data_IF_011080326848
#
_entry.id   IF_011080326848
#
_cell.length_a   1.000
_cell.length_b   1.000
_cell.length_c   1.000
_cell.angle_alpha   90.00
_cell.angle_beta   90.00
_cell.angle_gamma   90.00
#
_symmetry.space_group_name_H-M   'P 1'
#
loop_
_entity.id
_entity.type
_entity.pdbx_description
1 polymer ?
#
# COMPACT_ATOMS: atom_id res chain seq x y z
N UNK A 1 14.63 -31.06 -12.88
CA UNK A 1 13.84 -30.59 -12.01
C UNK A 1 13.18 -28.92 -12.65
N UNK A 2 12.30 -28.97 -13.60
CA UNK A 2 11.56 -27.91 -14.11
C UNK A 2 11.28 -27.47 -12.84
N UNK A 3 11.21 -25.91 -12.32
CA UNK A 3 10.95 -25.10 -11.56
C UNK A 3 9.28 -24.84 -12.05
N UNK A 4 8.11 -24.97 -11.39
CA UNK A 4 7.02 -25.16 -11.78
C UNK A 4 6.46 -23.14 -11.71
N UNK A 5 7.27 -22.92 -11.21
CA UNK A 5 6.91 -21.01 -10.95
C UNK A 5 6.88 -20.05 -12.12
N UNK A 6 5.95 -18.90 -12.13
CA UNK A 6 5.77 -18.22 -12.83
C UNK A 6 5.97 -16.86 -11.88
N UNK A 7 6.30 -15.53 -12.85
CA UNK A 7 6.03 -14.67 -12.52
C UNK A 7 4.64 -13.84 -12.38
N UNK A 8 3.68 -13.37 -11.56
CA UNK A 8 2.84 -12.83 -11.75
C UNK A 8 3.07 -11.03 -12.10
N UNK A 9 3.16 -10.36 -13.02
CA UNK A 9 3.42 -8.89 -13.05
C UNK A 9 2.23 -8.17 -13.38
N UNK A 10 1.86 -6.83 -12.57
CA UNK A 10 0.79 -5.92 -12.67
C UNK A 10 1.17 -4.45 -12.67
N UNK A 11 0.37 -3.90 -13.30
CA UNK A 11 1.07 -2.19 -13.31
C UNK A 11 -0.29 -1.82 -13.11
N UNK A 12 -0.53 -0.46 -12.69
CA UNK A 12 -1.31 0.83 -13.13
C UNK A 12 0.22 1.80 -13.79
N UNK A 13 -0.72 2.48 -14.90
CA UNK A 13 -0.04 3.65 -14.96
C UNK A 13 -1.25 5.02 -15.35
N UNK A 14 -0.48 5.85 -14.67
CA UNK A 14 -1.68 7.13 -14.44
C UNK A 14 -1.12 7.90 -15.36
N UNK A 15 -1.59 8.48 -16.56
CA UNK A 15 -0.74 9.52 -17.27
C UNK A 15 -2.36 10.74 -17.19
N UNK A 16 -1.91 11.50 -16.49
CA UNK A 16 -2.90 12.90 -16.47
C UNK A 16 -3.18 14.25 -17.69
N UNK A 17 -1.83 14.17 -17.89
CA UNK A 17 -2.17 14.76 -19.30
C UNK A 17 -2.87 14.37 -20.35
N UNK A 18 -3.21 13.57 -20.48
CA UNK A 18 -3.44 12.36 -21.67
C UNK A 18 -4.92 12.19 -20.81
N UNK A 19 -5.05 12.10 -19.51
CA UNK A 19 -6.21 11.33 -18.92
C UNK A 19 -6.70 10.13 -19.73
N UNK A 20 -5.46 9.06 -19.18
CA UNK A 20 -5.47 7.93 -19.69
C UNK A 20 -4.67 7.01 -18.88
N UNK A 21 -5.44 6.27 -18.31
CA UNK A 21 -5.39 5.27 -17.05
C UNK A 21 -5.23 3.59 -17.36
N UNK A 22 -4.06 2.81 -17.83
CA UNK A 22 -4.01 1.85 -17.59
C UNK A 22 -4.00 0.66 -17.25
N UNK A 23 -4.66 -0.20 -16.83
CA UNK A 23 -4.87 -1.23 -15.76
C UNK A 23 -4.10 -2.64 -16.75
N UNK A 24 -2.60 -3.14 -16.31
CA UNK A 24 -2.20 -4.41 -16.93
C UNK A 24 -1.76 -5.58 -15.71
N UNK A 25 -2.17 -6.58 -16.27
CA UNK A 25 -1.68 -8.10 -15.69
C UNK A 25 -1.43 -8.87 -16.74
N UNK A 26 -0.22 -9.87 -16.20
CA UNK A 26 0.42 -10.97 -16.89
C UNK A 26 0.93 -11.92 -16.24
N UNK A 27 1.16 -13.07 -16.64
CA UNK A 27 1.55 -14.10 -16.15
C UNK A 27 2.88 -14.60 -17.19
N UNK A 28 4.37 -14.81 -16.62
CA UNK A 28 5.18 -14.77 -17.40
C UNK A 28 5.99 -16.38 -16.94
N UNK A 29 6.30 -17.10 -17.97
CA UNK A 29 6.92 -18.46 -17.64
C UNK A 29 9.08 -17.56 -17.49
N UNK A 30 9.24 -18.64 -16.32
CA UNK A 30 10.79 -18.27 -16.02
C UNK A 30 11.57 -18.84 -16.65
N UNK A 31 10.94 -19.86 -17.07
CA UNK A 31 11.79 -20.63 -17.68
C UNK A 31 11.98 -20.70 -19.66
N UNK A 32 10.92 -20.17 -20.08
CA UNK A 32 10.92 -20.13 -21.44
C UNK A 32 11.16 -18.50 -21.50
N UNK A 33 11.07 -17.80 -20.37
CA UNK A 33 11.40 -16.19 -20.66
C UNK A 33 10.45 -15.56 -21.99
N UNK A 34 8.85 -15.90 -21.19
CA UNK A 34 8.08 -15.76 -22.50
C UNK A 34 6.77 -15.54 -21.53
N UNK A 35 5.44 -14.37 -21.63
CA UNK A 35 4.67 -13.71 -21.39
C UNK A 35 3.36 -15.11 -22.05
N UNK A 36 2.54 -16.03 -21.23
CA UNK A 36 1.99 -16.90 -20.91
C UNK A 36 0.61 -16.46 -21.24
N UNK A 37 0.77 -15.29 -20.38
CA UNK A 37 -1.05 -14.65 -20.24
C UNK A 37 -1.00 -13.29 -20.02
N UNK A 38 -1.68 -12.38 -20.73
CA UNK A 38 -2.21 -11.37 -20.38
C UNK A 38 -3.00 -10.76 -20.76
N UNK A 39 -3.29 -9.28 -20.04
CA UNK A 39 -4.70 -8.55 -19.83
C UNK A 39 -4.36 -7.20 -19.70
N UNK A 40 -4.50 -6.27 -20.41
CA UNK A 40 -4.68 -5.00 -20.41
C UNK A 40 -6.12 -4.38 -21.16
N UNK A 41 -5.60 -2.83 -20.06
CA UNK A 41 -6.98 -2.00 -20.51
C UNK A 41 -6.88 -0.87 -20.48
N UNK A 42 -6.97 0.11 -21.45
CA UNK A 42 -7.00 1.56 -21.44
C UNK A 42 -8.13 2.96 -21.00
N UNK A 43 -8.31 3.13 -19.88
CA UNK A 43 -9.63 3.75 -19.47
C UNK A 43 -9.29 4.98 -19.03
N UNK A 44 -10.52 5.94 -19.35
CA UNK A 44 -10.50 7.67 -19.50
C UNK A 44 -10.64 8.08 -17.90
N UNK A 45 -11.07 7.71 -17.12
CA UNK A 45 -11.51 7.64 -15.96
C UNK A 45 -10.61 7.00 -14.73
N UNK A 46 -10.13 7.88 -14.05
CA UNK A 46 -9.20 7.03 -12.62
C UNK A 46 -10.21 6.22 -11.67
N UNK A 47 -11.31 6.41 -11.49
CA UNK A 47 -12.34 5.73 -10.89
C UNK A 47 -12.49 4.43 -10.95
N UNK A 48 -12.36 3.76 -12.56
CA UNK A 48 -12.50 2.46 -12.75
C UNK A 48 -11.26 1.45 -12.09
N UNK A 49 -10.04 2.22 -11.66
CA UNK A 49 -8.86 1.64 -11.54
C UNK A 49 -8.61 1.84 -10.04
N UNK A 50 -9.10 3.07 -9.66
CA UNK A 50 -8.33 3.71 -8.20
C UNK A 50 -8.34 2.58 -6.92
N UNK A 51 -9.40 2.04 -7.00
CA UNK A 51 -9.79 0.59 -6.18
C UNK A 51 -8.98 -0.58 -6.55
N UNK A 52 -8.10 -1.04 -7.04
CA UNK A 52 -7.15 -1.78 -7.36
C UNK A 52 -6.05 -1.55 -6.71
N UNK A 53 -6.03 -2.84 -5.53
CA UNK A 53 -4.58 -2.85 -4.98
C UNK A 53 -3.66 -4.19 -5.83
N UNK A 54 -2.62 -3.36 -6.60
CA UNK A 54 -1.64 -4.58 -7.16
C UNK A 54 -1.30 -5.41 -6.17
N UNK A 55 -0.63 -5.28 -5.30
CA UNK A 55 0.07 -6.36 -4.37
C UNK A 55 -0.80 -7.01 -3.70
N UNK A 56 -2.45 -7.09 -3.53
CA UNK A 56 -3.05 -8.41 -2.83
C UNK A 56 -3.93 -8.86 -4.25
N UNK A 57 -3.89 -8.20 -5.35
CA UNK A 57 -4.97 -8.97 -6.68
C UNK A 57 -4.03 -9.58 -7.08
N UNK A 58 -4.72 -10.95 -7.31
CA UNK A 58 -4.18 -11.51 -7.93
C UNK A 58 -4.40 -12.12 -9.62
N UNK A 59 -3.77 -12.14 -10.43
CA UNK A 59 -3.55 -12.24 -11.84
C UNK A 59 -4.97 -12.03 -12.29
N UNK A 60 -5.88 -12.82 -11.59
CA UNK A 60 -7.32 -13.09 -12.01
C UNK A 60 -7.99 -12.43 -11.60
N UNK A 61 -8.15 -11.77 -10.53
CA UNK A 61 -8.80 -10.90 -10.40
C UNK A 61 -8.86 -9.46 -10.95
N UNK A 62 -7.33 -8.94 -11.53
CA UNK A 62 -7.01 -8.02 -12.37
C UNK A 62 -7.63 -8.28 -14.08
N UNK A 63 -7.83 -9.50 -13.84
CA UNK A 63 -8.58 -9.67 -15.38
C UNK A 63 -9.58 -9.85 -15.39
N UNK A 64 -10.53 -9.87 -14.45
CA UNK A 64 -11.97 -9.48 -13.88
C UNK A 64 -11.85 -8.54 -14.43
N UNK A 65 -11.51 -7.40 -13.63
CA UNK A 65 -11.38 -5.56 -13.86
C UNK A 65 -11.06 -5.34 -15.20
N UNK A 66 -10.17 -5.69 -16.11
CA UNK A 66 -10.15 -5.08 -17.17
C UNK A 66 -11.31 -5.90 -17.98
N UNK A 67 -12.13 -7.14 -17.56
CA UNK A 67 -13.41 -7.65 -19.01
C UNK A 67 -14.28 -7.16 -18.05
N UNK A 68 -14.69 -6.22 -16.93
CA UNK A 68 -15.48 -5.31 -16.78
C UNK A 68 -15.73 -3.74 -17.25
N UNK A 69 -14.36 -3.30 -17.17
CA UNK A 69 -14.04 -2.07 -17.58
C UNK A 69 -14.55 -2.06 -19.58
N UNK A 70 -15.43 -1.38 -19.72
CA UNK A 70 -15.37 -1.05 -21.05
C UNK A 70 -14.66 -0.21 -21.46
N UNK A 71 -13.75 0.25 -22.25
CA UNK A 71 -13.21 1.10 -22.99
C UNK A 71 -14.50 2.20 -23.65
N UNK A 72 -14.66 3.33 -23.32
CA UNK A 72 -15.42 4.44 -23.43
C UNK A 72 -14.61 5.11 -24.88
N UNK A 73 -15.11 4.82 -26.21
CA UNK A 73 -14.71 5.00 -27.24
C UNK A 73 -13.91 4.99 -27.82
N UNK A 74 -13.61 5.07 -29.43
CA UNK A 74 -12.64 4.47 -30.49
C UNK A 74 -11.16 4.45 -29.97
N UNK A 75 -10.97 5.92 -29.34
CA UNK A 75 -8.85 6.06 -28.86
C UNK A 75 -8.58 5.20 -27.93
N UNK A 76 -9.69 5.01 -27.13
CA UNK A 76 -9.34 4.27 -26.15
C UNK A 76 -8.95 2.36 -26.27
N UNK A 77 -9.94 2.14 -26.88
CA UNK A 77 -10.43 1.52 -28.14
C UNK A 77 -8.53 0.79 -28.78
N UNK A 78 -8.47 1.72 -29.55
CA UNK A 78 -7.25 1.50 -30.47
C UNK A 78 -6.16 1.27 -29.53
N UNK A 79 -5.80 2.46 -28.42
CA UNK A 79 -4.73 2.40 -27.74
C UNK A 79 -4.67 1.00 -26.81
N UNK A 80 -5.81 0.86 -26.19
CA UNK A 80 -5.96 -1.04 -25.25
C UNK A 80 -5.34 -1.88 -26.20
N UNK A 81 -5.65 -1.88 -27.99
CA UNK A 81 -5.65 -2.71 -28.49
C UNK A 81 -4.01 -2.55 -29.20
N UNK A 82 -3.87 -1.82 -28.96
CA UNK A 82 -2.22 -1.51 -29.41
C UNK A 82 -1.04 -2.05 -28.42
N UNK A 83 -1.42 -1.56 -27.03
CA UNK A 83 -1.14 -2.43 -25.81
C UNK A 83 -0.86 -3.45 -26.27
N UNK A 84 -1.65 -4.30 -26.46
CA UNK A 84 -1.95 -5.70 -26.41
C UNK A 84 -1.06 -6.42 -26.95
N UNK A 85 -0.74 -5.97 -28.07
CA UNK A 85 0.14 -5.61 -29.40
C UNK A 85 1.27 -5.66 -29.09
N UNK A 86 1.59 -4.51 -28.76
CA UNK A 86 3.28 -4.42 -28.31
C UNK A 86 3.43 -5.62 -26.96
N UNK A 87 2.98 -6.02 -26.12
CA UNK A 87 3.02 -6.71 -24.99
C UNK A 87 3.32 -8.07 -25.12
N UNK A 88 2.15 -8.34 -26.80
CA UNK A 88 2.68 -9.45 -26.84
C UNK A 88 3.67 -10.01 -27.93
N UNK A 89 3.91 -8.74 -28.02
CA UNK A 89 5.42 -9.08 -28.70
C UNK A 89 6.58 -8.76 -28.62
N UNK A 90 6.64 -7.94 -27.54
CA UNK A 90 8.19 -7.63 -26.18
C UNK A 90 7.72 -9.04 -25.88
N UNK A 91 6.93 -9.56 -25.15
CA UNK A 91 6.51 -10.61 -24.59
C UNK A 91 7.00 -12.20 -25.51
N UNK A 92 7.20 -12.05 -26.73
CA UNK A 92 8.12 -12.98 -27.42
C UNK A 92 9.24 -12.89 -27.38
N UNK A 93 9.76 -11.84 -27.39
CA UNK A 93 11.21 -11.35 -27.46
C UNK A 93 12.38 -12.00 -26.24
N UNK A 94 13.29 -12.70 -27.10
CA UNK A 94 13.94 -12.80 -25.71
C UNK A 94 14.52 -11.99 -25.28
N UNK A 95 15.53 -11.15 -25.23
CA UNK A 95 16.08 -10.15 -25.18
C UNK A 95 15.00 -8.74 -24.30
N UNK A 96 14.28 -8.70 -24.67
CA UNK A 96 13.35 -8.17 -23.38
C UNK A 96 12.74 -9.02 -22.46
N UNK A 97 12.94 -9.82 -22.74
CA UNK A 97 12.21 -10.91 -21.49
C UNK A 97 13.31 -11.52 -20.70
N UNK A 98 14.52 -11.61 -21.28
CA UNK A 98 15.48 -11.27 -20.64
C UNK A 98 15.75 -10.38 -19.56
N UNK A 99 15.91 -9.55 -20.09
CA UNK A 99 16.06 -7.52 -19.45
C UNK A 99 14.97 -7.68 -17.99
N UNK A 100 13.91 -8.34 -18.56
CA UNK A 100 12.93 -7.77 -17.86
C UNK A 100 12.46 -9.00 -16.19
N UNK A 101 13.13 -10.23 -16.58
CA UNK A 101 13.51 -10.94 -15.61
C UNK A 101 14.59 -10.78 -14.79
N UNK A 102 15.39 -10.16 -15.74
CA UNK A 102 16.87 -10.07 -15.03
C UNK A 102 16.26 -8.43 -14.33
N UNK A 103 15.65 -7.71 -14.27
CA UNK A 103 15.27 -6.36 -13.46
C UNK A 103 14.48 -7.11 -12.19
N UNK A 104 13.31 -7.75 -12.69
CA UNK A 104 12.87 -8.92 -11.33
C UNK A 104 13.71 -9.41 -10.48
N UNK A 105 14.81 -10.12 -11.27
CA UNK A 105 15.71 -10.66 -10.18
C UNK A 105 16.74 -9.73 -9.04
N UNK A 106 16.66 -8.44 -9.83
CA UNK A 106 17.77 -7.51 -9.10
C UNK A 106 16.62 -6.89 -8.26
N UNK A 107 15.44 -6.72 -8.16
CA UNK A 107 14.36 -5.28 -7.81
C UNK A 107 14.86 -4.15 -8.76
N UNK A 108 15.43 -4.16 -9.66
CA UNK A 108 15.74 -2.68 -10.48
C UNK A 108 14.24 -1.99 -10.72
N UNK A 109 13.89 -1.51 -9.88
CA UNK A 109 12.26 -0.82 -10.13
C UNK A 109 12.43 -0.04 -10.71
N UNK A 110 13.83 1.13 -10.91
CA UNK A 110 13.93 1.85 -12.06
C UNK A 110 13.40 1.37 -13.24
N UNK A 111 14.70 0.31 -13.55
CA UNK A 111 14.69 -0.18 -15.00
C UNK A 111 13.20 -1.09 -15.08
N UNK A 112 12.62 -1.32 -14.39
CA UNK A 112 11.07 -1.86 -15.02
C UNK A 112 10.36 -1.00 -15.16
N UNK A 113 10.25 0.23 -14.33
CA UNK A 113 9.37 1.69 -14.77
C UNK A 113 9.71 2.00 -16.24
N UNK A 114 11.44 2.24 -16.82
CA UNK A 114 11.92 2.74 -17.75
C UNK A 114 11.55 1.90 -18.83
N UNK A 115 11.44 0.27 -18.48
CA UNK A 115 11.07 -0.74 -19.14
C UNK A 115 9.43 -0.32 -19.87
N UNK A 116 8.17 -0.84 -18.90
CA UNK A 116 6.76 -0.46 -18.86
C UNK A 116 6.80 0.86 -19.97
N UNK A 117 7.82 2.05 -19.00
CA UNK A 117 7.24 3.72 -19.94
C UNK A 117 7.43 3.61 -21.24
N UNK A 118 8.72 2.79 -21.66
CA UNK A 118 8.89 2.73 -23.17
C UNK A 118 8.12 1.75 -23.96
N UNK A 119 7.40 0.85 -23.30
CA UNK A 119 6.42 0.43 -24.25
C UNK A 119 5.33 1.20 -24.22
N UNK A 120 4.80 1.53 -23.21
CA UNK A 120 3.77 2.76 -23.13
C UNK A 120 3.85 3.75 -23.90
N UNK A 121 4.97 4.34 -24.28
CA UNK A 121 5.39 5.84 -24.83
C UNK A 121 5.05 4.92 -26.27
N UNK A 122 5.45 3.88 -26.88
CA UNK A 122 5.41 3.24 -28.15
C UNK A 122 3.34 3.55 -28.26
N UNK A 123 2.81 3.24 -27.55
CA UNK A 123 1.23 2.94 -27.39
C UNK A 123 0.79 4.46 -28.10
N UNK A 124 0.66 5.33 -26.30
CA UNK A 124 0.90 6.75 -26.60
C UNK A 124 0.71 7.28 -26.95
N UNK A 125 2.05 7.20 -27.24
CA UNK A 125 3.05 8.75 -27.69
C UNK A 125 3.99 8.90 -26.99
N UNK A 126 4.03 10.56 -26.73
CA UNK A 126 5.02 11.36 -25.80
C UNK A 126 4.49 11.31 -24.34
N UNK A 127 3.78 10.27 -24.13
CA UNK A 127 3.25 9.61 -22.08
C UNK A 127 4.09 9.72 -21.17
N UNK A 128 4.31 10.54 -20.03
CA UNK A 128 5.19 10.30 -19.01
C UNK A 128 4.09 10.07 -17.73
N UNK A 129 3.38 8.82 -17.61
CA UNK A 129 2.51 8.22 -16.79
C UNK A 129 3.40 7.84 -15.35
N UNK A 130 2.75 8.36 -14.57
CA UNK A 130 2.75 7.78 -13.24
C UNK A 130 3.00 6.28 -12.90
N UNK A 131 3.92 5.17 -12.34
CA UNK A 131 3.58 3.63 -12.97
C UNK A 131 4.10 3.47 -11.37
N UNK A 132 2.69 2.42 -11.08
CA UNK A 132 2.97 1.71 -10.42
C UNK A 132 2.75 0.16 -10.58
N UNK A 133 3.79 -0.64 -9.73
CA UNK A 133 3.45 -2.24 -10.39
C UNK A 133 4.09 -3.20 -9.21
N UNK A 134 3.67 -4.43 -9.39
CA UNK A 134 3.56 -5.37 -8.23
C UNK A 134 4.07 -6.41 -9.35
N UNK A 135 5.32 -7.30 -8.40
CA UNK A 135 5.36 -8.99 -9.41
C UNK A 135 5.97 -10.00 -8.30
N UNK A 136 5.25 -10.70 -8.43
CA UNK A 136 5.73 -12.29 -7.51
C UNK A 136 6.13 -13.56 -8.22
N UNK A 137 6.54 -14.15 -7.77
CA UNK A 137 7.07 -15.71 -8.46
C UNK A 137 5.54 -17.02 -7.29
N UNK A 138 4.95 -17.17 -8.22
CA UNK A 138 4.09 -18.18 -7.46
C UNK A 138 4.29 -19.53 -8.05
N UNK A 139 3.43 -20.17 -8.02
CA UNK A 139 3.60 -21.83 -8.69
C UNK A 139 2.44 -22.07 -8.78
N UNK A 140 2.85 -22.38 -10.41
CA UNK A 140 1.45 -22.53 -11.53
C UNK A 140 0.38 -23.34 -11.20
N UNK A 141 0.91 -24.21 -9.98
CA UNK A 141 -0.74 -25.01 -9.48
C UNK A 141 -1.55 -24.01 -8.98
N UNK A 142 -0.92 -22.94 -8.10
CA UNK A 142 -1.90 -21.86 -6.90
C UNK A 142 -2.54 -21.17 -8.24
N UNK A 143 -2.07 -20.93 -9.40
CA UNK A 143 -2.55 -19.99 -10.56
C UNK A 143 -4.06 -20.82 -11.32
N UNK A 144 -3.82 -21.87 -11.07
CA UNK A 144 -4.94 -23.05 -11.62
C UNK A 144 -5.49 -23.51 -10.97
N UNK A 145 -5.44 -23.28 -9.36
CA UNK A 145 -6.52 -23.83 -8.77
C UNK A 145 -7.86 -22.24 -8.84
N UNK A 146 -6.71 -21.21 -8.70
CA UNK A 146 -7.81 -19.94 -8.40
C UNK A 146 -8.68 -20.31 -9.88
N UNK A 147 -8.58 -20.58 -10.85
CA UNK A 147 -9.18 -20.64 -12.03
C UNK A 147 -10.49 -21.93 -11.70
N UNK A 148 -9.91 -23.08 -10.89
CA UNK A 148 -11.20 -23.78 -11.12
C UNK A 148 -12.41 -23.57 -9.62
N UNK A 149 -11.95 -22.88 -8.89
CA UNK A 149 -12.89 -22.38 -7.84
C UNK A 149 -14.69 -21.84 -8.60
N UNK A 150 -14.01 -21.01 -9.79
CA UNK A 150 -14.91 -20.60 -9.91
C UNK A 150 -15.38 -21.17 -11.83
N UNK A 151 -15.40 -22.28 -11.70
CA UNK A 151 -16.48 -23.79 -12.67
C UNK A 151 -17.59 -24.09 -11.50
N UNK A 152 -17.11 -24.41 -10.27
CA UNK A 152 -18.45 -24.62 -9.30
C UNK A 152 -19.10 -23.84 -8.41
N UNK A 153 -18.95 -22.26 -9.07
CA UNK A 153 -19.74 -21.30 -8.37
C UNK A 153 -20.71 -21.25 -9.27
N UNK A 154 -20.82 -21.59 -10.69
CA UNK A 154 -21.71 -21.18 -11.48
C UNK A 154 -22.73 -22.39 -11.87
N UNK A 155 -22.20 -23.44 -11.03
CA UNK A 155 -23.09 -24.68 -11.52
C UNK A 155 -23.62 -25.60 -9.76
N UNK A 156 -23.80 -25.13 -8.76
CA UNK A 156 -24.23 -25.80 -7.72
C UNK A 156 -25.31 -24.78 -6.71
N UNK A 157 -26.38 -24.73 -6.95
CA UNK A 157 -27.71 -24.67 -6.37
C UNK A 157 -28.59 -26.11 -6.54
N UNK A 158 -27.76 -26.99 -5.58
CA UNK A 158 -29.21 -27.77 -4.60
C UNK A 158 -28.05 -29.02 -3.77
N UNK A 159 -28.59 -29.64 -2.75
CA UNK A 159 -28.34 -29.52 -1.50
C UNK A 159 -27.37 -30.88 -1.00
N UNK A 160 -26.76 -31.30 -0.18
CA UNK A 160 -27.06 -32.34 1.07
C UNK A 160 -25.34 -33.21 1.21
N UNK A 161 -24.98 -33.11 2.42
CA UNK A 161 -24.30 -34.33 3.13
C UNK A 161 -23.67 -35.02 3.75
N UNK A 162 -22.87 -34.84 4.57
CA UNK A 162 -22.30 -35.48 5.42
C UNK A 162 -21.12 -36.28 5.05
N UNK A 163 -20.11 -35.94 6.68
CA UNK A 163 -19.35 -36.65 7.35
C UNK A 163 -18.37 -37.47 6.44
N UNK A 164 -16.64 -37.45 7.26
CA UNK A 164 -16.10 -37.97 7.95
C UNK A 164 -14.34 -37.87 7.72
N UNK A 165 -13.97 -37.30 8.91
CA UNK A 165 -12.38 -37.66 9.32
C UNK A 165 -11.18 -37.41 8.70
N UNK A 166 -10.30 -36.73 8.73
CA UNK A 166 -9.30 -37.16 9.73
C UNK A 166 -7.91 -36.40 9.60
N UNK A 167 -7.85 -35.93 11.12
CA UNK A 167 -6.39 -35.02 11.55
C UNK A 167 -4.86 -36.26 11.00
N UNK A 168 -3.79 -35.93 12.01
CA UNK A 168 -2.54 -35.13 11.27
C UNK A 168 -1.21 -35.47 10.94
N UNK A 169 -0.80 -34.65 9.85
CA UNK A 169 0.62 -35.41 10.13
C UNK A 169 1.62 -34.45 9.93
N UNK A 170 2.26 -33.93 11.28
CA UNK A 170 3.40 -33.06 11.41
C UNK A 170 4.66 -34.22 10.66
N UNK A 171 5.50 -32.77 9.49
CA UNK A 171 7.15 -33.11 9.34
C UNK A 171 7.62 -31.59 9.00
N UNK A 172 8.50 -31.49 9.91
CA UNK A 172 9.64 -30.57 9.61
C UNK A 172 9.99 -29.75 8.58
N UNK A 173 9.73 -28.57 8.99
CA UNK A 173 10.59 -27.39 9.16
C UNK A 173 11.79 -27.28 7.88
N UNK A 174 11.82 -26.94 6.46
CA UNK A 174 12.69 -26.21 6.17
C UNK A 174 11.70 -24.62 6.35
N UNK A 175 12.41 -23.73 6.73
CA UNK A 175 12.18 -22.27 7.24
C UNK A 175 11.98 -21.64 5.97
N UNK A 176 10.42 -21.25 5.95
CA UNK A 176 9.67 -20.68 4.85
C UNK A 176 10.26 -18.81 5.04
N UNK A 177 10.83 -17.71 3.76
CA UNK A 177 10.70 -16.81 3.99
C UNK A 177 9.24 -15.84 4.12
N UNK A 178 9.54 -15.66 5.88
CA UNK A 178 8.19 -15.34 6.55
C UNK A 178 7.71 -14.33 5.77
N UNK A 179 6.75 -14.08 4.72
CA UNK A 179 5.74 -12.93 4.33
C UNK A 179 5.25 -13.04 5.58
N UNK A 180 4.66 -11.85 5.65
CA UNK A 180 3.91 -11.42 7.02
C UNK A 180 2.65 -12.03 6.57
N UNK A 181 2.00 -12.10 5.64
CA UNK A 181 0.80 -12.79 5.73
C UNK A 181 0.62 -14.02 6.11
N UNK A 182 1.20 -15.32 6.33
CA UNK A 182 0.87 -16.20 7.37
C UNK A 182 0.41 -15.87 8.70
N UNK A 183 0.79 -14.43 8.93
CA UNK A 183 -0.22 -14.03 10.02
C UNK A 183 -1.68 -13.54 10.30
N UNK A 184 -1.86 -13.65 9.67
CA UNK A 184 -3.59 -13.70 8.92
C UNK A 184 -4.39 -14.60 9.01
N UNK A 185 -5.10 -15.23 9.52
CA UNK A 185 -6.37 -16.48 9.28
C UNK A 185 -6.51 -16.41 7.85
N UNK A 186 -6.92 -17.28 7.47
CA UNK A 186 -7.74 -17.87 6.30
C UNK A 186 -9.33 -17.20 6.72
N UNK A 187 -9.57 -15.94 5.81
CA UNK A 187 -10.89 -15.77 6.09
C UNK A 187 -11.39 -14.64 7.48
N UNK A 188 -10.24 -13.93 7.81
CA UNK A 188 -10.17 -12.94 8.65
C UNK A 188 -10.64 -11.57 7.50
N UNK A 189 -11.48 -10.40 8.25
CA UNK A 189 -11.79 -9.19 7.52
C UNK A 189 -10.48 -8.60 7.33
N UNK A 190 -9.90 -8.21 5.97
CA UNK A 190 -8.41 -7.19 6.14
C UNK A 190 -9.18 -5.56 5.46
N UNK A 191 -8.53 -5.06 6.56
CA UNK A 191 -9.21 -3.93 6.73
C UNK A 191 -8.10 -2.49 6.52
N UNK A 192 -8.02 -1.71 5.64
CA UNK A 192 -6.91 -0.77 5.39
C UNK A 192 -7.08 -0.11 6.48
N UNK A 193 -5.92 0.39 7.38
CA UNK A 193 -5.74 1.41 8.21
C UNK A 193 -4.36 1.89 8.47
N UNK A 194 -4.49 3.02 9.44
CA UNK A 194 -2.95 3.56 9.26
C UNK A 194 -2.09 4.23 10.57
N UNK A 195 -1.54 4.19 10.79
CA UNK A 195 -0.63 4.94 12.03
C UNK A 195 -1.39 6.10 12.58
N UNK A 196 -1.55 6.14 13.80
CA UNK A 196 -1.52 7.54 14.65
C UNK A 196 -0.62 7.62 15.29
N UNK A 197 0.56 8.95 14.84
CA UNK A 197 1.83 9.16 14.83
C UNK A 197 1.78 10.02 16.21
N UNK A 198 3.21 9.62 17.21
CA UNK A 198 3.12 10.69 18.14
C UNK A 198 4.39 10.84 18.20
N UNK A 199 5.24 11.87 17.37
CA UNK A 199 6.26 12.22 17.76
C UNK A 199 7.21 12.06 19.08
N UNK A 200 6.43 13.22 19.80
CA UNK A 200 7.09 13.11 21.38
C UNK A 200 7.34 11.76 22.18
N UNK A 201 6.12 11.27 22.29
CA UNK A 201 5.98 9.69 23.27
C UNK A 201 5.56 9.11 22.34
N UNK A 202 5.77 8.57 21.25
CA UNK A 202 5.60 7.19 20.37
C UNK A 202 6.71 6.00 20.39
N UNK A 203 6.37 5.09 20.10
CA UNK A 203 7.31 4.30 19.46
C UNK A 203 7.75 4.01 18.56
N UNK A 204 8.90 3.95 18.48
CA UNK A 204 9.18 4.38 16.75
C UNK A 204 8.87 2.71 15.84
N UNK A 205 8.19 2.96 14.27
CA UNK A 205 7.58 1.20 14.19
C UNK A 205 9.16 0.44 13.70
N UNK A 206 10.04 1.24 13.80
CA UNK A 206 11.25 -0.01 13.14
C UNK A 206 11.44 -0.74 15.01
N UNK A 207 11.34 -0.50 15.80
CA UNK A 207 11.34 -1.35 16.73
C UNK A 207 9.56 -2.35 17.49
N UNK A 208 8.83 -2.30 16.66
CA UNK A 208 7.44 -2.81 16.83
C UNK A 208 8.22 -4.28 17.02
N UNK A 209 7.10 -4.83 18.19
CA UNK A 209 7.35 -6.38 18.34
C UNK A 209 6.05 -7.06 18.13
N UNK A 210 6.08 -8.09 18.18
CA UNK A 210 4.63 -8.94 18.09
C UNK A 210 3.94 -8.66 19.77
N UNK A 211 2.92 -8.37 19.83
CA UNK A 211 2.27 -8.36 21.16
C UNK A 211 1.88 -6.61 22.00
N UNK A 212 2.67 -5.54 21.12
CA UNK A 212 2.70 -4.23 21.13
C UNK A 212 1.17 -3.90 21.01
N UNK A 213 0.88 -2.96 21.48
CA UNK A 213 -0.65 -2.16 21.93
C UNK A 213 -0.09 -0.96 21.01
N UNK A 214 -1.51 -0.36 20.24
CA UNK A 214 -1.10 0.74 19.66
C UNK A 214 -2.02 1.49 19.19
N UNK A 215 -1.88 2.71 18.46
CA UNK A 215 -3.37 3.41 18.16
C UNK A 215 -3.12 3.41 16.48
N UNK A 216 -4.46 2.36 16.39
CA UNK A 216 -4.72 3.03 14.71
C UNK A 216 -5.64 3.52 14.22
N UNK A 217 -6.15 3.88 13.03
CA UNK A 217 -6.88 4.64 12.78
C UNK A 217 -6.91 3.66 11.01
N UNK A 218 -8.66 3.54 10.80
CA UNK A 218 -8.99 2.49 9.88
C UNK A 218 -9.78 3.75 9.20
N UNK A 219 -9.50 3.07 7.54
CA UNK A 219 -9.43 4.59 6.37
C UNK A 219 -11.48 3.71 6.00
N UNK A 220 -11.82 4.98 5.45
CA UNK A 220 -12.86 4.63 4.77
C UNK A 220 -12.27 4.53 3.19
N UNK A 221 -12.51 3.31 2.85
CA UNK A 221 -12.09 3.06 1.53
C UNK A 221 -12.74 2.58 0.68
N UNK A 222 -13.44 1.27 1.19
CA UNK A 222 -14.78 0.47 0.93
C UNK A 222 -15.51 0.46 1.94
N UNK A 223 -16.66 -0.34 1.50
CA UNK A 223 -18.08 -0.63 1.85
C UNK A 223 -17.80 -1.59 2.94
N UNK A 224 -16.89 -2.42 3.06
CA UNK A 224 -16.89 -3.91 4.48
C UNK A 224 -15.93 -3.10 5.58
N UNK A 225 -15.03 -1.85 5.07
CA UNK A 225 -13.95 -0.67 6.24
C UNK A 225 -15.46 0.08 6.72
N UNK A 226 -16.46 1.04 5.67
CA UNK A 226 -17.39 1.38 6.17
C UNK A 226 -18.43 1.02 7.33
N UNK A 227 -18.72 -0.57 6.89
CA UNK A 227 -19.66 -1.66 7.27
C UNK A 227 -18.90 -1.50 8.98
N UNK A 228 -18.07 -1.71 9.08
CA UNK A 228 -16.95 -1.74 10.72
C UNK A 228 -16.92 -0.75 11.11
N UNK A 229 -16.76 0.36 10.74
CA UNK A 229 -16.46 2.10 11.14
C UNK A 229 -17.75 1.93 11.72
N UNK A 230 -19.02 2.12 11.24
CA UNK A 230 -20.31 1.86 11.93
C UNK A 230 -20.53 1.22 13.02
N UNK A 231 -20.30 -0.17 12.66
CA UNK A 231 -20.32 -1.15 13.88
C UNK A 231 -19.57 -0.94 15.05
N UNK A 232 -18.39 -0.55 14.90
CA UNK A 232 -17.70 -0.07 16.17
C UNK A 232 -18.04 1.59 16.60
N UNK A 233 -19.03 2.27 15.44
CA UNK A 233 -19.18 3.45 15.97
C UNK A 233 -17.63 4.53 16.26
N UNK A 234 -16.84 4.32 15.43
CA UNK A 234 -15.74 5.13 15.56
C UNK A 234 -15.90 6.31 14.15
N UNK A 235 -16.87 6.76 13.76
CA UNK A 235 -16.99 8.43 13.29
C UNK A 235 -17.82 8.66 14.22
N UNK A 236 -17.26 9.64 14.29
CA UNK A 236 -17.28 11.15 14.88
C UNK A 236 -18.52 12.47 14.14
N UNK A 237 -19.43 12.79 14.86
CA UNK A 237 -20.39 13.93 14.20
C UNK A 237 -20.04 14.68 13.15
N UNK A 238 -18.40 14.59 13.08
CA UNK A 238 -18.31 16.03 12.24
C UNK A 238 -16.76 15.28 10.76
N UNK A 239 -17.92 13.67 11.12
CA UNK A 239 -16.91 12.95 9.96
C UNK A 239 -15.92 12.42 10.14
N UNK A 240 -15.27 12.73 11.07
CA UNK A 240 -14.03 12.01 11.01
C UNK A 240 -13.71 10.46 11.99
N UNK A 241 -12.66 9.76 11.87
CA UNK A 241 -12.61 8.60 11.98
C UNK A 241 -11.86 8.40 13.70
N UNK A 242 -12.56 8.11 14.51
CA UNK A 242 -12.02 8.09 15.46
C UNK A 242 -10.82 7.23 16.00
N UNK A 243 -9.24 7.47 16.48
CA UNK A 243 -8.75 6.29 16.50
C UNK A 243 -9.41 5.18 17.71
N UNK A 244 -8.27 3.75 16.87
CA UNK A 244 -8.89 2.39 18.52
C UNK A 244 -7.29 1.71 18.79
N UNK A 245 -7.42 0.75 19.39
CA UNK A 245 -6.44 0.12 20.27
C UNK A 245 -6.02 -1.21 18.81
N UNK A 246 -4.69 -1.04 18.34
CA UNK A 246 -4.59 -2.58 17.51
C UNK A 246 -3.31 -3.12 18.49
N UNK A 247 -3.52 -4.62 18.12
CA UNK A 247 -2.29 -5.63 18.68
C UNK A 247 -1.48 -5.62 17.47
N UNK A 248 -0.29 -5.40 17.54
CA UNK A 248 0.67 -5.97 16.45
C UNK A 248 0.63 -7.51 16.31
N UNK A 249 0.31 -7.88 15.61
CA UNK A 249 0.56 -9.46 15.14
C UNK A 249 1.99 -9.89 14.66
N UNK A 250 2.87 -9.29 14.02
CA UNK A 250 3.67 -9.28 13.02
C UNK A 250 4.36 -7.83 12.93
N UNK A 251 5.69 -7.85 13.13
CA UNK A 251 6.14 -6.56 12.72
C UNK A 251 7.41 -6.47 11.24
N UNK A 252 7.67 -6.18 10.41
CA UNK A 252 9.30 -6.91 9.64
C UNK A 252 9.81 -5.53 9.43
N UNK A 253 11.01 -4.98 9.83
CA UNK A 253 12.00 -4.05 9.40
C UNK A 253 12.74 -4.28 8.12
N UNK A 254 13.05 -4.34 6.90
CA UNK A 254 13.98 -3.95 6.01
C UNK A 254 15.15 -2.83 5.40
N UNK A 255 15.24 -2.24 6.73
CA UNK A 255 16.36 -0.94 6.87
C UNK A 255 15.64 0.53 6.25
N UNK A 256 14.64 0.15 5.50
CA UNK A 256 14.35 1.14 4.57
C UNK A 256 12.65 0.95 4.92
N UNK A 257 12.20 0.47 4.96
CA UNK A 257 10.55 0.12 4.78
C UNK A 257 10.37 -0.74 6.33
N UNK A 258 9.03 -0.54 6.96
CA UNK A 258 8.53 -1.29 7.63
C UNK A 258 6.93 -1.94 7.11
N UNK A 259 6.70 -3.16 7.54
CA UNK A 259 6.03 -3.91 7.21
C UNK A 259 5.09 -4.23 8.93
N UNK A 260 3.92 -3.88 9.04
CA UNK A 260 2.95 -4.49 10.34
C UNK A 260 1.62 -4.77 10.11
N UNK A 261 1.37 -6.26 10.63
CA UNK A 261 0.27 -6.80 10.86
C UNK A 261 -0.18 -6.24 12.02
N UNK A 262 -1.55 -5.96 11.91
CA UNK A 262 -2.52 -5.82 13.43
C UNK A 262 -3.27 -6.42 13.07
N UNK A 263 -3.87 -6.34 14.53
CA UNK A 263 -5.36 -6.87 15.10
C UNK A 263 -6.03 -6.34 15.31
N UNK A 264 -7.19 -6.29 15.55
CA UNK A 264 -8.37 -5.71 16.36
C UNK A 264 -9.41 -6.60 17.01
N UNK A 265 -9.66 -6.72 17.86
CA UNK A 265 -10.53 -7.79 18.16
C UNK A 265 -10.13 -8.90 17.58
N UNK A 266 -11.40 -9.66 17.57
CA UNK A 266 -11.08 -11.04 16.95
C UNK A 266 -10.19 -11.69 15.89
N UNK A 267 -11.37 -10.92 15.06
CA UNK A 267 -11.66 -11.19 13.15
C UNK A 267 -11.17 -10.18 12.21
N UNK A 268 -10.63 -9.21 12.95
CA UNK A 268 -10.20 -7.95 12.14
C UNK A 268 -8.87 -7.44 12.16
N UNK A 269 -8.41 -7.88 10.75
CA UNK A 269 -6.60 -7.60 10.43
C UNK A 269 -6.56 -6.41 9.09
N UNK A 270 -5.13 -5.84 9.69
CA UNK A 270 -4.88 -5.14 8.38
C UNK A 270 -3.10 -5.00 8.67
N UNK A 271 -2.93 -4.73 7.30
CA UNK A 271 -1.33 -4.39 6.97
C UNK A 271 -0.96 -2.63 6.59
N UNK A 272 0.08 -2.27 7.64
CA UNK A 272 0.45 -1.21 7.26
C UNK A 272 1.57 -1.16 6.44
N UNK A 273 2.12 -0.35 5.41
CA UNK A 273 3.27 -0.02 5.09
C UNK A 273 4.08 1.06 5.35
N UNK A 274 4.66 1.16 5.13
CA UNK A 274 5.12 2.80 5.81
C UNK A 274 6.87 2.90 5.29
N UNK A 275 7.33 3.64 4.35
CA UNK A 275 8.51 3.84 3.87
C UNK A 275 9.68 4.80 5.15
N UNK A 276 9.02 5.27 5.57
CA UNK A 276 9.98 5.66 6.81
C UNK A 276 10.13 5.37 8.19
N UNK A 277 11.14 4.64 8.40
CA UNK A 277 11.82 3.81 9.50
C UNK A 277 11.38 4.48 11.08
N UNK A 278 11.67 6.25 10.53
CA UNK A 278 11.79 7.28 11.65
C UNK A 278 10.58 7.42 12.31
N UNK A 279 9.46 7.46 12.23
CA UNK A 279 7.66 7.75 12.92
C UNK A 279 7.92 6.81 14.01
N UNK A 280 7.04 7.68 14.65
CA UNK A 280 6.41 6.93 16.08
C UNK A 280 5.34 7.03 15.72
N UNK A 281 5.07 5.98 16.53
CA UNK A 281 3.66 5.52 17.04
C UNK A 281 2.91 5.82 18.25
N UNK A 282 1.59 6.28 18.12
CA UNK A 282 1.03 5.83 19.76
C UNK A 282 0.82 5.01 20.37
N UNK A 283 1.79 4.97 21.22
CA UNK A 283 0.92 3.45 22.33
C UNK A 283 -0.25 3.76 22.75
N UNK A 284 -0.52 2.38 22.99
CA UNK A 284 -1.99 2.24 24.11
C UNK A 284 -1.92 1.65 25.50
N UNK A 285 -2.47 3.00 26.06
CA UNK A 285 -1.51 3.04 27.49
C UNK A 285 -3.00 2.44 28.48
N UNK A 286 -3.81 2.05 27.78
CA UNK A 286 -5.15 1.29 28.42
C UNK A 286 -5.82 1.92 29.62
N UNK A 287 -5.87 3.18 29.32
CA UNK A 287 -6.70 3.87 29.76
C UNK A 287 -8.12 4.30 29.70
N UNK A 288 -9.20 4.15 30.65
CA UNK A 288 -10.81 4.67 30.50
C UNK A 288 -11.12 5.86 29.29
N UNK A 289 -11.92 5.54 29.11
CA UNK A 289 -12.85 6.60 28.22
C UNK A 289 -12.76 8.07 29.30
N UNK A 290 -12.20 9.12 29.31
CA UNK A 290 -12.33 10.53 30.00
C UNK A 290 -13.54 10.84 29.54
N UNK A 291 -14.85 10.70 30.33
CA UNK A 291 -16.02 10.95 30.12
C UNK A 291 -15.66 12.63 30.62
N UNK A 292 -16.08 13.30 29.47
CA UNK A 292 -15.66 14.92 29.56
C UNK A 292 -17.19 15.06 30.65
N UNK A 293 -17.11 15.48 31.81
CA UNK A 293 -17.84 15.90 32.74
C UNK A 293 -17.41 16.61 33.68
N UNK A 294 -17.66 17.29 34.54
CA UNK A 294 -17.04 18.77 34.72
C UNK A 294 -16.33 18.31 36.08
N UNK A 295 -14.98 19.18 36.15
CA UNK A 295 -15.01 20.00 37.42
C UNK A 295 -14.55 18.70 38.85
N UNK A 296 -13.46 18.83 39.14
CA UNK A 296 -13.42 19.28 40.89
C UNK A 296 -12.10 19.42 41.21
N UNK A 297 -10.77 20.58 41.65
CA UNK A 297 -9.99 20.75 43.09
C UNK A 297 -8.41 19.89 42.84
N UNK A 298 -7.80 20.63 42.35
CA UNK A 298 -6.59 20.54 43.27
C UNK A 298 -6.34 20.99 44.55
N UNK A 299 -4.99 20.90 45.34
CA UNK A 299 -4.12 21.15 45.31
C UNK A 299 -2.25 20.47 45.17
N UNK A 300 -1.32 21.39 44.90
CA UNK A 300 -0.21 21.57 45.31
C UNK A 300 0.75 20.52 45.75
N UNK A 301 2.30 20.56 45.12
CA UNK A 301 3.27 21.36 45.19
C UNK A 301 4.63 20.93 44.32
N UNK A 302 5.55 22.23 44.02
CA UNK A 302 6.54 22.05 43.65
C UNK A 302 7.34 21.74 42.36
N UNK A 303 7.45 22.44 41.34
CA UNK A 303 8.65 23.03 41.32
C UNK A 303 10.01 22.31 40.55
N UNK A 304 10.26 22.02 39.52
CA UNK A 304 12.03 22.72 38.47
C UNK A 304 11.35 23.02 37.22
N UNK A 305 11.73 23.72 36.61
CA UNK A 305 12.01 24.50 35.56
C UNK A 305 13.53 24.00 34.76
N UNK A 306 13.42 23.41 33.76
CA UNK A 306 14.58 23.51 32.52
C UNK A 306 13.97 23.79 31.56
N UNK A 307 13.90 25.15 30.76
CA UNK A 307 14.55 25.66 29.90
C UNK A 307 15.48 25.53 29.13
N UNK A 308 15.24 24.93 27.98
CA UNK A 308 16.19 24.73 26.66
C UNK A 308 15.24 24.98 25.45
N UNK A 309 14.95 26.17 25.06
CA UNK A 309 16.13 26.79 24.00
C UNK A 309 16.11 26.33 22.70
N UNK A 310 14.88 26.71 21.75
CA UNK A 310 14.92 26.42 20.46
C UNK A 310 14.66 27.71 19.87
N UNK A 311 13.20 28.28 20.12
CA UNK A 311 12.54 29.32 19.21
C UNK A 311 13.27 31.03 19.66
N UNK A 312 13.81 30.77 20.53
CA UNK A 312 14.89 32.30 20.73
C UNK A 312 15.73 33.01 19.79
N UNK A 313 16.68 32.03 19.17
CA UNK A 313 17.87 32.36 18.04
C UNK A 313 17.41 32.83 16.91
N UNK A 314 16.44 32.41 16.21
CA UNK A 314 15.72 33.35 15.21
C UNK A 314 15.05 34.35 15.26
N UNK A 315 14.33 35.05 16.16
CA UNK A 315 13.77 36.10 16.42
C UNK A 315 14.92 37.01 16.93
N UNK A 316 16.06 36.73 18.09
CA UNK A 316 17.29 37.47 18.21
C UNK A 316 17.81 37.54 16.77
N UNK A 317 18.21 37.00 15.92
CA UNK A 317 18.74 37.10 14.46
C UNK A 317 17.83 38.36 13.44
N UNK A 318 16.83 38.10 13.58
CA UNK A 318 15.99 39.20 12.85
C UNK A 318 16.05 40.65 13.24
N UNK A 319 16.09 40.29 14.67
CA UNK A 319 15.88 42.07 15.57
C UNK A 319 17.41 42.66 15.13
N UNK A 320 18.30 41.71 15.19
CA UNK A 320 19.94 41.95 14.91
C UNK A 320 20.02 42.98 13.62
N UNK A 321 19.65 41.91 12.69
CA UNK A 321 18.94 42.04 11.18
C UNK A 321 18.34 43.64 10.49
N UNK A 322 17.65 44.09 11.66
CA UNK A 322 16.92 44.68 11.46
C UNK A 322 17.44 45.80 11.89
N UNK A 323 17.90 46.14 13.02
CA UNK A 323 18.66 46.92 13.50
C UNK A 323 20.06 47.48 12.96
N UNK A 324 20.84 46.71 12.20
CA UNK A 324 21.84 46.77 10.98
C UNK A 324 21.26 47.80 10.06
N UNK A 325 20.18 47.26 9.41
CA UNK A 325 19.07 47.89 8.68
C UNK A 325 19.00 49.31 8.53
N UNK A 326 18.32 49.79 9.73
CA UNK A 326 18.02 50.92 10.41
C UNK A 326 18.97 51.61 10.21
N UNK A 327 20.55 51.90 10.78
CA UNK A 327 21.78 52.35 11.25
C UNK A 327 21.86 52.58 9.58
N UNK A 328 22.11 51.73 8.84
CA UNK A 328 22.70 51.69 8.00
C UNK A 328 21.88 52.91 6.80
N UNK A 329 20.44 53.03 6.69
CA UNK A 329 19.77 54.00 6.33
C UNK A 329 19.89 55.28 6.96
N UNK A 330 20.13 55.30 8.70
CA UNK A 330 20.31 56.68 8.81
C UNK A 330 21.77 57.12 8.49
N UNK A 331 22.75 56.58 8.36
CA UNK A 331 24.05 56.77 8.39
C UNK A 331 24.06 57.46 6.52
N UNK A 332 23.44 56.42 5.62
CA UNK A 332 23.24 57.27 3.85
C UNK A 332 22.40 58.97 3.90
N UNK A 333 21.35 58.36 4.66
CA UNK A 333 20.55 59.95 4.97
C UNK A 333 21.05 61.11 5.36
N UNK A 334 22.04 60.80 6.35
CA UNK A 334 22.79 62.18 6.67
C UNK A 334 24.32 62.76 5.79
N UNK A 335 24.93 62.04 4.83
CA UNK A 335 25.73 61.81 4.06
C UNK A 335 25.20 62.42 2.29
N UNK A 336 23.87 62.32 2.54
CA UNK A 336 23.54 62.72 1.42
C UNK A 336 22.32 64.26 1.61
N UNK A 337 21.87 64.94 2.76
CA UNK A 337 21.70 66.20 3.30
C UNK A 337 22.32 66.69 4.12
#
# INVERSE_FOLDING_TARGET
MSSNQVYTFQFISKDTSLSVHILFTSVIDIQQAKIEKLEVVAVGKSENIESVQLSVSTHKDIVKVCQKLKYEGKQLKNLTNRLVELFQTNGKSDDFMEQLIHYFNGKDNDKIKYILNQVISQAAGNSKPDIQFFYTIIDRSRLNEENQKDIFEDSSLEEKNEDTSSEPTSFEIKKPVETLEQFIPSGARVIPMKYVLSPVSGIQISTLKPGDKIMIQLLKSDSSSQSIIETMKLETPEGQIRPLPGTVVASKNNGVENETVIQIGSDIFGKIYEEENSIKVRPYSGEKPILIGEKSSSPKNKTKISETQEDSGLMITILIALGILGISMTAIFSFLF
#
